data_IF_885678747606
#
_entry.id   IF_885678747606
#
_cell.length_a   1.000
_cell.length_b   1.000
_cell.length_c   1.000
_cell.angle_alpha   90.00
_cell.angle_beta   90.00
_cell.angle_gamma   90.00
#
_symmetry.space_group_name_H-M   'P 1'
#
loop_
_entity.id
_entity.type
_entity.pdbx_description
1 polymer ?
#
# COMPACT_ATOMS: atom_id res chain seq x y z
N UNK A 1 -41.88 46.16 -70.62
CA UNK A 1 -42.46 46.09 -68.83
C UNK A 1 -40.78 44.74 -68.40
N UNK A 2 -40.00 45.61 -67.49
CA UNK A 2 -38.75 45.12 -66.80
C UNK A 2 -39.09 44.72 -66.04
N UNK A 3 -38.87 43.33 -65.52
CA UNK A 3 -38.93 42.87 -64.05
C UNK A 3 -37.33 42.63 -63.69
N UNK A 4 -37.37 42.97 -62.79
CA UNK A 4 -36.21 42.56 -62.38
C UNK A 4 -35.97 41.78 -61.28
N UNK A 5 -34.95 40.62 -61.47
CA UNK A 5 -35.11 39.40 -60.19
C UNK A 5 -34.17 39.82 -59.53
N UNK A 6 -34.08 39.85 -58.26
CA UNK A 6 -33.21 39.93 -57.32
C UNK A 6 -32.36 38.64 -56.67
N UNK A 7 -31.36 38.36 -57.06
CA UNK A 7 -30.79 37.54 -56.58
C UNK A 7 -30.43 37.54 -55.08
N UNK A 8 -30.61 36.51 -54.54
CA UNK A 8 -30.46 36.92 -52.82
C UNK A 8 -29.24 35.78 -52.72
N UNK A 9 -27.96 36.30 -52.42
CA UNK A 9 -27.05 35.45 -51.80
C UNK A 9 -27.11 34.72 -50.12
N UNK A 10 -27.23 33.65 -50.23
CA UNK A 10 -27.49 32.58 -49.28
C UNK A 10 -25.75 32.79 -49.18
N UNK A 11 -25.08 33.52 -48.04
CA UNK A 11 -23.89 33.49 -47.23
C UNK A 11 -23.97 32.16 -46.25
N UNK A 12 -23.85 30.88 -46.68
CA UNK A 12 -23.11 29.58 -45.36
C UNK A 12 -22.20 30.20 -44.59
N UNK A 13 -22.25 30.51 -43.31
CA UNK A 13 -21.63 30.80 -42.27
C UNK A 13 -20.97 29.82 -42.15
N UNK A 14 -19.90 28.97 -42.41
CA UNK A 14 -19.44 27.67 -41.71
C UNK A 14 -18.58 28.01 -40.15
N UNK A 15 -19.57 27.89 -39.57
CA UNK A 15 -19.29 27.95 -37.63
C UNK A 15 -17.99 26.57 -37.35
N UNK A 16 -16.96 27.77 -37.41
CA UNK A 16 -15.97 26.57 -36.53
C UNK A 16 -16.50 26.14 -35.43
N UNK A 17 -16.87 25.22 -34.58
CA UNK A 17 -17.15 24.64 -33.34
C UNK A 17 -15.34 24.61 -32.72
N UNK A 18 -14.99 25.26 -31.94
CA UNK A 18 -13.80 24.69 -31.77
C UNK A 18 -13.83 23.65 -30.89
N UNK A 19 -13.06 22.29 -30.99
CA UNK A 19 -12.67 21.15 -30.30
C UNK A 19 -11.90 21.43 -29.56
N UNK A 20 -13.08 21.89 -27.88
CA UNK A 20 -12.18 21.76 -26.40
C UNK A 20 -11.61 20.31 -26.33
N UNK A 21 -10.29 20.55 -26.11
CA UNK A 21 -9.70 19.01 -25.88
C UNK A 21 -10.92 18.55 -24.45
N UNK A 22 -11.12 17.55 -24.64
CA UNK A 22 -11.95 16.89 -23.22
C UNK A 22 -10.56 16.83 -21.98
N UNK A 23 -10.92 17.82 -21.34
CA UNK A 23 -10.41 17.54 -19.98
C UNK A 23 -10.48 15.99 -19.07
N UNK A 24 -9.76 15.27 -19.25
CA UNK A 24 -9.89 13.50 -18.83
C UNK A 24 -9.39 14.49 -17.61
N UNK A 25 -10.64 14.34 -16.88
CA UNK A 25 -10.32 14.38 -15.03
C UNK A 25 -9.95 12.77 -14.69
N UNK A 26 -8.73 12.74 -15.14
CA UNK A 26 -7.99 11.57 -13.80
C UNK A 26 -8.76 10.97 -12.71
N UNK A 27 -9.48 10.15 -12.63
CA UNK A 27 -10.42 9.88 -11.66
C UNK A 27 -9.11 9.38 -10.60
N UNK A 28 -8.25 9.80 -9.64
CA UNK A 28 -7.78 9.46 -8.77
C UNK A 28 -8.30 8.76 -8.20
N UNK A 29 -8.37 6.98 -7.54
CA UNK A 29 -8.55 6.53 -7.09
C UNK A 29 -8.57 6.68 -5.51
N UNK A 30 -9.23 6.57 -5.04
CA UNK A 30 -9.05 6.81 -3.32
C UNK A 30 -8.45 5.63 -2.80
N UNK A 31 -6.99 5.56 -2.08
CA UNK A 31 -6.34 4.75 -1.55
C UNK A 31 -7.76 4.38 -0.30
N UNK A 32 -7.74 3.03 -0.32
CA UNK A 32 -8.43 1.91 0.39
C UNK A 32 -7.85 1.84 1.49
N UNK A 33 -7.93 1.58 3.03
CA UNK A 33 -7.78 1.52 3.89
C UNK A 33 -8.30 0.03 4.32
N UNK A 34 -7.55 -1.12 4.85
CA UNK A 34 -8.33 -2.05 5.32
C UNK A 34 -7.76 -2.02 6.84
N UNK A 35 -8.15 -3.20 7.19
CA UNK A 35 -7.46 -3.90 8.52
C UNK A 35 -7.21 -5.34 8.46
N UNK A 36 -5.36 -5.28 8.31
CA UNK A 36 -5.12 -6.80 8.07
C UNK A 36 -4.35 -7.15 9.70
N UNK A 37 -4.73 -8.44 9.97
CA UNK A 37 -4.21 -9.29 11.02
C UNK A 37 -3.23 -9.84 10.59
N UNK A 38 -1.97 -10.11 11.50
CA UNK A 38 -0.78 -10.90 11.22
C UNK A 38 -0.44 -11.43 12.52
N UNK A 39 -0.17 -12.69 12.90
CA UNK A 39 0.08 -13.32 13.92
C UNK A 39 1.41 -13.85 13.84
N UNK A 40 2.68 -13.39 15.31
CA UNK A 40 3.63 -14.14 15.00
C UNK A 40 4.15 -14.87 16.14
N UNK A 41 4.82 -16.05 16.21
CA UNK A 41 5.28 -16.90 17.40
C UNK A 41 6.71 -16.87 17.70
N UNK A 42 7.09 -16.83 18.55
CA UNK A 42 8.54 -17.10 18.64
C UNK A 42 9.26 -18.18 19.38
N UNK A 43 9.88 -18.98 18.88
CA UNK A 43 10.91 -20.44 19.62
C UNK A 43 11.74 -20.05 20.28
N UNK A 44 12.74 -19.01 20.40
CA UNK A 44 13.84 -19.09 21.31
C UNK A 44 13.55 -18.16 22.67
N UNK A 45 14.02 -18.68 23.17
CA UNK A 45 14.01 -18.33 24.83
C UNK A 45 14.23 -16.50 25.17
N UNK A 46 14.80 -16.04 24.14
CA UNK A 46 14.97 -14.70 24.01
C UNK A 46 13.84 -13.87 23.79
N UNK A 47 13.77 -12.85 23.97
CA UNK A 47 12.76 -11.64 23.85
C UNK A 47 12.63 -11.48 22.49
N UNK A 48 12.00 -11.48 21.66
CA UNK A 48 12.22 -11.12 20.21
C UNK A 48 11.53 -9.78 20.22
N UNK A 49 11.66 -8.64 19.29
CA UNK A 49 11.40 -7.73 18.63
C UNK A 49 10.94 -7.43 17.46
N UNK A 50 9.71 -6.97 16.86
CA UNK A 50 8.89 -7.10 15.99
C UNK A 50 8.27 -5.52 15.77
N UNK A 51 8.66 -5.42 14.06
CA UNK A 51 7.96 -3.93 13.53
C UNK A 51 7.72 -4.89 12.10
N UNK A 52 6.70 -4.21 11.81
CA UNK A 52 6.10 -3.96 9.66
C UNK A 52 6.31 -2.95 9.34
N UNK A 53 6.48 -2.90 8.10
CA UNK A 53 6.87 -2.15 7.49
C UNK A 53 6.38 -2.41 6.00
N UNK A 54 5.30 -0.74 5.74
CA UNK A 54 5.21 -0.70 4.47
C UNK A 54 5.96 0.06 3.46
N UNK A 55 5.58 -1.06 2.48
CA UNK A 55 7.48 -0.99 1.56
C UNK A 55 6.76 0.71 0.58
N UNK A 56 5.75 0.78 -0.08
CA UNK A 56 5.51 1.67 -1.00
C UNK A 56 5.21 3.30 0.38
N UNK A 57 4.39 3.14 1.27
CA UNK A 57 4.17 4.03 2.16
C UNK A 57 4.74 4.58 3.24
N UNK A 58 6.04 3.91 3.18
CA UNK A 58 7.14 3.74 4.31
C UNK A 58 6.17 4.03 5.77
N UNK A 59 5.41 3.46 6.12
CA UNK A 59 4.49 3.30 7.33
C UNK A 59 5.33 2.18 8.54
N UNK A 60 5.22 2.62 9.50
CA UNK A 60 6.00 1.41 10.31
C UNK A 60 5.14 1.16 11.50
N UNK A 61 4.73 -0.20 11.99
CA UNK A 61 3.88 -0.53 12.83
C UNK A 61 4.61 -1.20 14.11
N UNK A 62 4.63 -1.04 15.47
CA UNK A 62 3.60 0.36 16.08
C UNK A 62 3.70 1.81 15.63
N UNK A 63 5.17 2.12 15.44
CA UNK A 63 5.30 3.35 15.39
C UNK A 63 6.86 3.04 14.94
N UNK A 64 8.04 4.17 14.43
CA UNK A 64 9.11 4.23 13.57
C UNK A 64 9.86 4.07 14.88
N UNK A 65 9.76 4.64 16.09
CA UNK A 65 10.34 3.98 17.81
C UNK A 65 10.18 3.33 18.10
N UNK A 66 8.92 2.46 18.06
CA UNK A 66 8.35 1.26 19.24
C UNK A 66 8.12 0.40 18.14
N UNK A 67 8.28 -0.90 19.02
CA UNK A 67 8.27 -2.22 18.55
C UNK A 67 7.17 -3.34 19.52
N UNK A 68 7.11 -4.12 18.84
CA UNK A 68 5.79 -5.34 19.69
C UNK A 68 7.25 -6.24 20.25
N UNK A 69 6.90 -6.90 21.42
CA UNK A 69 7.59 -7.31 21.80
C UNK A 69 6.67 -9.08 22.07
N UNK A 70 7.40 -10.44 21.98
CA UNK A 70 6.79 -11.08 21.75
C UNK A 70 7.77 -12.19 22.70
N UNK A 71 7.38 -12.34 23.87
CA UNK A 71 7.55 -12.65 25.31
C UNK A 71 6.89 -14.48 25.54
N UNK A 72 8.35 -15.07 25.27
CA UNK A 72 7.57 -16.31 25.26
C UNK A 72 7.10 -16.92 24.07
N UNK A 73 6.44 -18.12 23.96
CA UNK A 73 6.21 -19.44 22.74
C UNK A 73 4.44 -18.87 22.54
N UNK A 74 3.65 -18.06 23.38
CA UNK A 74 2.38 -17.64 22.57
C UNK A 74 2.30 -16.82 21.45
N UNK A 75 1.27 -17.07 20.63
CA UNK A 75 1.26 -16.52 19.23
C UNK A 75 1.22 -14.99 19.69
N UNK A 76 1.77 -13.67 19.47
CA UNK A 76 1.51 -12.56 19.56
C UNK A 76 0.45 -12.16 17.71
N UNK A 77 -0.68 -11.23 18.24
CA UNK A 77 -1.49 -11.03 16.51
C UNK A 77 -1.46 -9.48 17.03
N UNK A 78 -0.67 -8.97 15.68
CA UNK A 78 -0.56 -7.87 15.08
C UNK A 78 -2.06 -7.54 14.64
N UNK A 79 -2.54 -6.39 14.63
CA UNK A 79 -3.45 -5.67 14.26
C UNK A 79 -2.77 -4.01 13.52
N UNK A 80 -2.80 -3.95 12.27
CA UNK A 80 -2.81 -2.85 11.72
C UNK A 80 -3.67 -2.39 10.67
N UNK A 81 -3.73 -1.06 10.34
CA UNK A 81 -4.51 -0.51 8.93
C UNK A 81 -3.62 -0.19 8.10
N UNK A 82 -3.95 -0.49 7.34
CA UNK A 82 -2.85 -0.69 5.83
C UNK A 82 -3.36 0.36 4.41
N UNK A 83 -2.81 0.57 3.83
CA UNK A 83 -3.31 0.27 2.17
C UNK A 83 -3.83 -0.77 1.56
N UNK A 84 -4.43 -0.96 1.07
CA UNK A 84 -5.44 -2.07 0.38
C UNK A 84 -4.14 -2.51 -0.82
N UNK A 85 -3.09 -3.64 -0.55
CA UNK A 85 -2.48 -4.11 -1.67
C UNK A 85 -0.70 -3.62 -1.53
N UNK A 86 -0.60 -2.75 -0.70
CA UNK A 86 0.21 -2.32 -0.33
C UNK A 86 1.28 -3.76 0.41
N UNK A 87 2.37 -3.49 0.04
CA UNK A 87 3.31 -4.60 0.78
C UNK A 87 3.65 -4.15 1.93
N UNK A 88 3.25 -5.82 2.52
CA UNK A 88 3.85 -5.30 4.59
C UNK A 88 4.82 -6.50 4.16
N UNK A 89 5.92 -6.02 4.89
CA UNK A 89 6.91 -6.64 5.36
C UNK A 89 7.14 -6.51 6.84
N UNK A 90 7.84 -8.06 7.63
CA UNK A 90 8.08 -7.94 8.82
C UNK A 90 9.22 -7.73 8.85
N UNK A 91 10.32 -7.19 10.13
CA UNK A 91 11.60 -7.52 11.03
C UNK A 91 11.32 -7.71 12.28
N UNK A 92 11.82 -9.19 12.67
CA UNK A 92 12.23 -9.42 14.25
C UNK A 92 13.75 -9.23 14.11
N UNK A 93 14.07 -8.98 15.37
CA UNK A 93 15.35 -8.77 16.16
C UNK A 93 15.95 -9.36 17.84
N UNK A 94 16.67 -9.99 17.87
CA UNK A 94 16.70 -9.96 19.46
C UNK A 94 18.17 -9.01 19.97
N UNK A 95 17.70 -8.58 21.16
CA UNK A 95 19.43 -7.96 21.48
C UNK A 95 20.48 -8.68 21.45
N UNK A 96 20.63 -9.85 21.08
CA UNK A 96 21.94 -10.18 20.14
C UNK A 96 22.06 -10.07 18.55
N UNK A 97 22.23 -11.03 18.32
CA UNK A 97 22.74 -11.08 16.62
C UNK A 97 21.70 -12.03 16.25
N UNK A 98 20.61 -12.11 16.32
CA UNK A 98 19.25 -12.65 15.76
C UNK A 98 18.54 -11.84 15.07
N UNK A 99 18.03 -12.30 13.35
CA UNK A 99 17.22 -11.41 13.12
C UNK A 99 16.24 -12.66 11.32
N UNK A 100 15.10 -11.83 11.52
CA UNK A 100 14.41 -12.42 10.73
C UNK A 100 13.48 -11.80 9.64
N UNK A 101 13.18 -12.07 8.72
CA UNK A 101 12.10 -11.54 8.09
C UNK A 101 13.56 -10.13 7.35
N UNK A 102 12.99 -8.71 7.15
CA UNK A 102 13.53 -7.88 6.80
C UNK A 102 14.44 -6.56 7.78
N UNK A 103 14.48 -7.59 9.20
CA UNK A 103 15.37 -7.38 10.12
C UNK A 103 15.39 -6.07 10.80
N UNK A 104 16.10 -5.87 12.07
CA UNK A 104 16.04 -3.63 12.47
C UNK A 104 15.49 -2.92 10.93
N UNK A 105 14.77 -1.96 11.08
CA UNK A 105 14.44 -0.97 10.07
C UNK A 105 14.33 -1.43 8.71
N UNK A 106 14.14 -2.45 8.69
CA UNK A 106 13.79 -3.03 7.04
C UNK A 106 15.32 -3.07 6.43
N UNK A 107 16.28 -3.07 6.78
CA UNK A 107 18.04 -3.37 6.05
C UNK A 107 17.73 -4.14 5.52
N UNK A 108 17.64 -5.66 6.06
CA UNK A 108 18.05 -6.81 5.16
C UNK A 108 16.71 -7.09 3.98
N UNK A 109 17.93 -7.33 2.55
CA UNK A 109 17.31 -7.65 1.74
C UNK A 109 17.30 -9.31 1.29
N UNK A 110 16.89 -9.88 0.42
CA UNK A 110 16.89 -11.15 0.21
C UNK A 110 15.48 -11.91 0.93
N UNK A 111 14.88 -11.23 1.78
CA UNK A 111 13.71 -12.18 2.58
C UNK A 111 12.90 -12.46 1.31
N UNK A 112 12.61 -13.46 0.96
CA UNK A 112 11.63 -14.02 0.21
C UNK A 112 9.84 -14.35 1.00
N UNK A 113 9.84 -14.22 1.85
CA UNK A 113 8.61 -15.08 2.46
C UNK A 113 8.11 -14.12 3.92
N UNK A 114 8.75 -13.10 3.97
CA UNK A 114 8.79 -12.23 5.28
C UNK A 114 7.65 -10.86 4.76
N UNK A 115 6.84 -10.85 3.76
CA UNK A 115 6.21 -9.51 2.79
C UNK A 115 4.90 -10.26 2.69
N UNK A 116 3.84 -9.47 2.63
CA UNK A 116 2.50 -9.79 2.10
C UNK A 116 2.05 -8.70 1.73
N UNK A 117 0.98 -8.94 0.73
CA UNK A 117 -0.23 -7.60 0.47
C UNK A 117 -0.82 -7.39 1.09
N UNK A 118 -1.10 -6.38 1.71
CA UNK A 118 -2.14 -5.73 2.35
C UNK A 118 -4.05 -5.88 2.33
N UNK A 119 -4.29 -6.98 3.40
CA UNK A 119 -5.76 -7.14 2.11
C UNK A 119 -6.43 -7.24 3.88
N UNK A 120 -8.05 -6.82 3.95
CA UNK A 120 -8.68 -7.60 4.95
C UNK A 120 -8.53 -8.74 5.55
N UNK A 121 -8.00 -9.38 6.62
CA UNK A 121 -8.72 -10.79 6.99
C UNK A 121 -7.03 -10.67 8.04
N UNK A 122 -6.86 -12.19 8.67
CA UNK A 122 -5.84 -12.84 9.05
C UNK A 122 -4.61 -13.38 7.91
N UNK A 123 -3.79 -12.62 8.34
CA UNK A 123 -2.64 -13.16 7.07
C UNK A 123 -2.28 -15.19 8.11
N UNK A 124 -2.64 -15.46 8.75
CA UNK A 124 -2.22 -16.48 9.80
C UNK A 124 -0.86 -16.17 10.48
N UNK A 125 -0.07 -17.14 10.92
CA UNK A 125 1.42 -17.12 12.42
C UNK A 125 2.42 -17.35 11.57
N UNK A 126 3.36 -16.62 11.53
CA UNK A 126 4.60 -16.65 11.42
C UNK A 126 5.34 -17.67 12.09
N UNK A 127 6.40 -18.04 12.57
CA UNK A 127 6.75 -18.53 13.66
C UNK A 127 8.35 -18.36 13.24
N UNK A 128 8.98 -17.82 13.96
CA UNK A 128 10.22 -16.83 14.14
C UNK A 128 11.26 -18.61 15.08
N UNK A 129 12.33 -19.33 14.06
CA UNK A 129 12.62 -20.54 14.59
C UNK A 129 13.91 -19.77 15.13
N UNK A 130 14.90 -20.21 15.51
CA UNK A 130 15.99 -19.94 16.57
C UNK A 130 17.12 -19.90 14.97
#
# INVERSE_FOLDING_TARGET
>A
MRARAFLVALIFALGSVPLFPGVEWAQQSATRYVVMTWSFKSTPPDTVYLQLYGQENKNVWPAPDKYYRLDGRAAHKTRITCALGEKICYGAWTDGNKSWGVGKGSKSSGCTDCCVPCSKGDKGTVTLKP
#
